data_IF_128874773183
#
_entry.id   IF_128874773183
#
_cell.length_a   1.000
_cell.length_b   1.000
_cell.length_c   1.000
_cell.angle_alpha   90.00
_cell.angle_beta   90.00
_cell.angle_gamma   90.00
#
_symmetry.space_group_name_H-M   'P 1'
#
loop_
_entity.id
_entity.type
_entity.pdbx_description
1 polymer ?
#
# COMPACT_ATOMS: atom_id res chain seq x y z
N UNK A 1 -26.78 -8.74 21.91
CA UNK A 1 -25.81 -8.33 20.65
C UNK A 1 -24.94 -8.23 20.23
N UNK A 2 -24.94 -9.18 19.01
CA UNK A 2 -23.52 -9.09 18.18
C UNK A 2 -23.11 -7.72 17.48
N UNK A 3 -22.16 -8.13 18.19
CA UNK A 3 -21.14 -6.32 17.87
C UNK A 3 -20.70 -6.35 16.64
N UNK A 4 -21.44 -5.67 15.03
CA UNK A 4 -21.34 -5.61 14.06
C UNK A 4 -19.59 -5.52 13.96
N UNK A 5 -19.40 -6.62 12.92
CA UNK A 5 -18.19 -7.30 13.18
C UNK A 5 -17.11 -6.44 12.09
N UNK A 6 -16.56 -5.44 12.80
CA UNK A 6 -15.88 -4.10 12.58
C UNK A 6 -14.79 -4.57 11.14
N UNK A 7 -14.84 -4.00 9.65
CA UNK A 7 -14.71 -4.16 9.11
C UNK A 7 -13.43 -3.34 8.50
N UNK A 8 -12.09 -3.79 8.38
CA UNK A 8 -11.18 -3.27 7.66
C UNK A 8 -10.79 -3.23 6.13
N UNK A 9 -10.46 -2.37 5.41
CA UNK A 9 -9.76 -2.54 3.96
C UNK A 9 -8.12 -2.51 3.72
N UNK A 10 -8.07 -3.56 3.61
CA UNK A 10 -6.18 -3.20 3.48
C UNK A 10 -5.65 -2.87 1.82
N UNK A 11 -4.41 -1.86 1.91
CA UNK A 11 -4.01 -1.80 0.65
C UNK A 11 -2.90 -2.69 0.69
N UNK A 12 -3.07 -3.86 -0.27
CA UNK A 12 -2.14 -4.91 -0.71
C UNK A 12 -1.82 -4.91 -1.57
N UNK A 13 -0.52 -5.25 -1.28
CA UNK A 13 0.64 -5.04 -2.79
C UNK A 13 1.22 -6.31 -2.54
N UNK A 14 0.79 -7.56 -2.13
CA UNK A 14 1.44 -8.95 -1.94
C UNK A 14 3.16 -8.96 -1.18
N UNK A 15 3.35 -7.66 -0.88
CA UNK A 15 4.98 -7.58 -0.43
C UNK A 15 4.64 -8.14 1.03
N UNK A 16 5.62 -8.66 2.47
CA UNK A 16 5.47 -8.82 3.28
C UNK A 16 5.02 -7.62 4.27
N UNK A 17 5.44 -6.22 4.00
CA UNK A 17 4.59 -5.04 4.90
C UNK A 17 3.08 -5.40 4.84
N UNK A 18 2.29 -5.51 3.68
CA UNK A 18 1.32 -5.39 3.83
C UNK A 18 0.61 -6.76 4.51
N UNK A 19 1.57 -8.09 4.01
CA UNK A 19 0.86 -9.32 5.21
C UNK A 19 0.82 -9.01 6.25
N UNK A 20 2.41 -8.58 6.73
CA UNK A 20 2.05 -8.52 8.37
C UNK A 20 1.26 -7.21 8.69
N UNK A 21 0.76 -6.36 8.01
CA UNK A 21 -0.07 -5.00 8.70
C UNK A 21 -1.49 -5.84 8.60
N UNK A 22 -2.04 -6.93 7.62
CA UNK A 22 -3.01 -7.60 7.51
C UNK A 22 -3.14 -8.30 8.54
N UNK A 23 -2.20 -9.00 9.40
CA UNK A 23 -2.25 -10.52 10.35
C UNK A 23 -2.31 -9.40 11.51
N UNK A 24 -1.40 -8.26 11.97
CA UNK A 24 -1.42 -7.81 12.69
C UNK A 24 -3.34 -7.39 13.45
N UNK A 25 -3.93 -6.94 12.43
CA UNK A 25 -5.28 -6.90 12.44
C UNK A 25 -6.02 -7.70 12.72
N UNK A 26 -5.88 -8.48 12.10
CA UNK A 26 -6.56 -9.87 12.27
C UNK A 26 -6.77 -10.43 13.67
N UNK A 27 -5.30 -10.73 14.34
CA UNK A 27 -4.96 -10.75 15.83
C UNK A 27 -5.73 -9.79 16.65
N UNK A 28 -6.47 -9.01 16.50
CA UNK A 28 -7.46 -8.21 17.01
C UNK A 28 -8.79 -8.80 16.85
N UNK A 29 -9.43 -9.68 16.04
CA UNK A 29 -10.28 -9.82 16.16
C UNK A 29 -11.24 -9.51 15.19
N UNK A 30 -10.58 -8.55 14.34
CA UNK A 30 -10.86 -7.39 13.21
C UNK A 30 -11.29 -8.18 11.65
N UNK A 31 -12.15 -8.34 10.99
CA UNK A 31 -12.32 -8.55 9.60
C UNK A 31 -12.01 -7.85 8.75
N UNK A 32 -10.86 -8.41 8.12
CA UNK A 32 -9.92 -7.57 6.69
C UNK A 32 -10.38 -8.10 5.28
N UNK A 33 -10.69 -7.27 4.39
CA UNK A 33 -10.83 -7.24 2.96
C UNK A 33 -9.46 -6.95 2.53
N UNK A 34 -8.97 -7.17 1.39
CA UNK A 34 -7.76 -7.13 0.82
C UNK A 34 -8.09 -6.29 -0.63
N UNK A 35 -7.47 -5.05 -1.23
CA UNK A 35 -7.31 -4.53 -2.51
C UNK A 35 -6.13 -4.11 -2.58
N UNK A 36 -6.04 -4.72 -4.35
CA UNK A 36 -5.11 -4.00 -4.90
C UNK A 36 -5.16 -3.61 -6.59
N UNK A 37 -4.22 -2.62 -6.48
CA UNK A 37 -4.01 -2.03 -8.08
C UNK A 37 -3.09 -2.18 -8.63
N UNK A 38 -3.07 -2.64 -9.69
CA UNK A 38 -2.39 -3.10 -10.60
C UNK A 38 -2.06 -2.02 -11.71
N UNK A 39 -0.72 -1.93 -11.95
CA UNK A 39 -0.39 -0.84 -12.17
C UNK A 39 0.45 -1.30 -13.83
N UNK A 40 0.11 -0.39 -14.87
CA UNK A 40 0.78 -0.70 -16.68
C UNK A 40 2.52 -1.02 -16.06
N UNK A 41 2.89 -0.48 -15.08
CA UNK A 41 4.20 -0.59 -14.51
C UNK A 41 4.60 -1.53 -13.74
N UNK A 42 3.84 -2.26 -13.03
CA UNK A 42 3.67 -3.49 -12.15
C UNK A 42 4.95 -4.51 -12.74
N UNK A 43 5.87 -4.49 -12.56
CA UNK A 43 6.52 -5.32 -12.84
C UNK A 43 6.04 -6.87 -12.12
N UNK A 44 5.46 -7.60 -12.61
CA UNK A 44 5.03 -9.05 -11.96
C UNK A 44 6.34 -9.90 -12.46
N UNK A 45 7.75 -9.65 -11.93
CA UNK A 45 9.20 -10.12 -12.07
C UNK A 45 8.69 -11.21 -11.37
N UNK A 46 9.35 -12.75 -12.17
CA UNK A 46 9.94 -14.16 -11.99
C UNK A 46 9.48 -14.52 -10.44
N UNK A 47 9.36 -15.52 -10.35
CA UNK A 47 9.40 -16.63 -9.24
C UNK A 47 8.55 -16.99 -8.88
N UNK A 48 7.34 -17.30 -9.45
CA UNK A 48 6.39 -18.09 -9.09
C UNK A 48 5.01 -17.59 -7.96
N UNK A 49 5.21 -15.95 -7.88
CA UNK A 49 4.78 -15.24 -7.23
C UNK A 49 3.35 -14.96 -7.11
N UNK A 50 2.06 -15.43 -5.93
CA UNK A 50 0.88 -15.29 -6.84
C UNK A 50 0.12 -14.36 -5.47
N UNK A 51 -0.63 -13.39 -6.24
CA UNK A 51 -1.20 -12.20 -5.26
C UNK A 51 -2.37 -13.22 -4.49
N UNK A 52 -2.88 -13.72 -5.05
CA UNK A 52 -4.13 -15.06 -5.35
C UNK A 52 -4.32 -15.57 -4.37
N UNK A 53 -2.32 -16.53 -4.03
CA UNK A 53 -1.83 -17.41 -3.22
C UNK A 53 -1.55 -16.31 -1.75
N UNK A 54 -1.44 -15.26 -1.79
CA UNK A 54 -0.90 -14.57 -0.79
C UNK A 54 -1.91 -14.21 -0.15
N UNK A 55 -2.89 -13.57 -0.77
CA UNK A 55 -4.08 -13.31 -0.15
C UNK A 55 -4.77 -14.36 0.69
N UNK A 56 -4.82 -15.61 -0.14
CA UNK A 56 -5.38 -17.12 0.28
C UNK A 56 -4.89 -17.31 1.54
N UNK A 57 -3.24 -17.53 1.85
CA UNK A 57 -2.78 -17.67 2.84
C UNK A 57 -3.42 -16.93 4.00
N UNK A 58 -3.33 -15.55 3.99
CA UNK A 58 -4.05 -14.53 4.86
C UNK A 58 -5.48 -14.83 5.27
N UNK A 59 -6.17 -15.95 4.46
CA UNK A 59 -7.50 -15.53 4.68
C UNK A 59 -8.07 -14.87 4.20
N UNK A 60 -8.02 -13.67 3.36
CA UNK A 60 -8.82 -12.56 3.05
C UNK A 60 -9.52 -12.61 1.74
N UNK A 61 -10.68 -12.23 1.50
CA UNK A 61 -11.35 -11.75 0.08
C UNK A 61 -9.98 -10.77 -0.31
N UNK A 62 -9.78 -10.84 -1.73
CA UNK A 62 -8.88 -10.25 -2.64
C UNK A 62 -9.97 -9.46 -4.05
N UNK A 63 -9.58 -8.25 -3.91
CA UNK A 63 -10.28 -7.10 -5.01
C UNK A 63 -9.01 -6.86 -5.94
N UNK A 64 -8.68 -7.24 -6.71
CA UNK A 64 -7.68 -6.27 -8.31
C UNK A 64 -8.46 -5.87 -9.11
N UNK A 65 -7.77 -3.90 -8.75
CA UNK A 65 -8.28 -3.17 -9.58
C UNK A 65 -7.28 -3.17 -10.54
N UNK A 66 -7.38 -2.72 -11.97
CA UNK A 66 -6.32 -2.71 -13.46
C UNK A 66 -6.59 -0.98 -13.39
N UNK A 67 -5.60 -0.40 -12.82
CA UNK A 67 -4.98 1.15 -13.11
C UNK A 67 -5.19 1.33 -14.25
N UNK A 68 -6.18 2.39 -15.23
CA UNK A 68 -6.46 2.61 -16.76
C UNK A 68 -5.56 3.97 -16.91
N UNK A 69 -5.81 4.21 -18.08
CA UNK A 69 -5.14 5.73 -18.60
C UNK A 69 -4.81 6.90 -17.72
N UNK A 70 -6.22 6.98 -16.44
CA UNK A 70 -5.99 8.07 -16.00
C UNK A 70 -4.67 7.72 -14.87
N UNK A 71 -4.09 6.82 -14.14
CA UNK A 71 -2.90 6.57 -14.22
C UNK A 71 -1.80 7.26 -15.15
N UNK A 72 -1.57 6.95 -16.24
CA UNK A 72 -0.55 7.87 -16.90
C UNK A 72 -0.41 9.08 -16.72
N UNK A 73 -2.01 9.49 -16.70
CA UNK A 73 -1.81 11.37 -16.54
C UNK A 73 -0.80 11.57 -15.19
N UNK A 74 -1.21 10.63 -13.99
CA UNK A 74 -0.44 11.10 -12.78
C UNK A 74 1.64 10.47 -13.01
N UNK A 75 1.87 9.44 -14.00
CA UNK A 75 2.96 9.75 -14.34
C UNK A 75 3.75 10.56 -15.08
N UNK A 76 2.70 11.17 -15.93
CA UNK A 76 3.27 12.09 -17.14
C UNK A 76 3.72 13.40 -16.15
N UNK A 77 2.44 13.74 -15.06
CA UNK A 77 2.83 15.09 -14.84
C UNK A 77 2.81 14.95 -13.34
N UNK A 78 3.60 14.37 -12.55
CA UNK A 78 3.48 14.16 -11.04
C UNK A 78 3.05 15.48 -10.35
N UNK A 79 2.55 15.75 -9.49
CA UNK A 79 2.10 16.99 -8.46
C UNK A 79 3.68 17.07 -7.13
N UNK A 80 3.83 16.63 -6.89
CA UNK A 80 5.27 15.83 -6.01
C UNK A 80 5.83 15.42 -6.82
N UNK A 81 6.59 15.76 -7.85
CA UNK A 81 7.34 15.30 -8.96
C UNK A 81 7.83 13.96 -8.41
N UNK A 82 8.80 13.67 -9.47
CA UNK A 82 9.20 12.18 -9.43
C UNK A 82 10.66 12.38 -8.57
N UNK A 83 10.98 10.66 -8.05
CA UNK A 83 11.84 10.20 -6.90
C UNK A 83 13.18 9.76 -7.79
N UNK A 84 13.11 8.26 -7.65
CA UNK A 84 14.50 7.65 -8.84
C UNK A 84 14.03 7.70 -10.46
N UNK A 85 14.15 8.33 -11.18
CA UNK A 85 13.73 8.22 -12.75
C UNK A 85 12.36 8.97 -12.59
N UNK A 86 11.54 8.44 -13.15
CA UNK A 86 10.26 8.32 -13.35
C UNK A 86 8.81 8.06 -11.87
N UNK A 87 9.81 7.76 -11.59
CA UNK A 87 8.74 7.38 -10.14
C UNK A 87 8.25 7.94 -9.40
N UNK A 88 6.82 8.09 -9.71
CA UNK A 88 5.99 8.96 -8.83
C UNK A 88 5.40 8.96 -7.31
N UNK A 89 6.08 7.95 -6.48
CA UNK A 89 5.05 7.28 -5.68
C UNK A 89 4.22 7.65 -4.71
N UNK A 90 4.64 9.10 -4.15
CA UNK A 90 3.43 9.88 -3.46
C UNK A 90 2.64 10.24 -4.57
N UNK A 91 1.94 10.61 -5.66
CA UNK A 91 0.98 10.67 -6.18
C UNK A 91 0.23 9.24 -6.77
N UNK A 92 0.88 8.25 -7.04
CA UNK A 92 0.92 7.22 -6.88
C UNK A 92 -0.13 6.64 -5.55
N UNK A 93 0.46 6.66 -4.79
CA UNK A 93 -0.18 6.41 -3.43
C UNK A 93 -1.39 7.27 -3.32
N UNK A 94 -1.37 8.52 -3.25
CA UNK A 94 -2.57 9.59 -2.90
C UNK A 94 -3.72 8.96 -3.69
N UNK A 95 -3.40 8.51 -5.21
CA UNK A 95 -4.65 7.72 -6.02
C UNK A 95 -5.36 6.69 -6.03
N UNK A 96 -4.26 5.69 -5.35
CA UNK A 96 -5.17 4.63 -5.17
C UNK A 96 -5.80 4.42 -3.79
N UNK A 97 -5.11 5.38 -3.02
CA UNK A 97 -5.77 5.72 -1.42
C UNK A 97 -7.27 6.23 -1.68
N UNK A 98 -7.47 7.53 -2.74
CA UNK A 98 -8.58 7.93 -3.09
C UNK A 98 -9.93 6.94 -3.86
N UNK A 99 -9.24 5.96 -4.56
CA UNK A 99 -9.63 4.41 -5.01
C UNK A 99 -10.74 3.37 -3.98
N UNK A 100 -9.40 3.30 -2.89
CA UNK A 100 -9.60 2.44 -1.89
C UNK A 100 -10.59 3.11 -1.02
N UNK A 101 -10.78 4.34 -0.54
CA UNK A 101 -11.29 5.06 0.00
C UNK A 101 -13.14 4.83 -0.39
N UNK A 102 -13.21 5.07 -1.74
CA UNK A 102 -14.57 4.79 -2.51
C UNK A 102 -15.32 3.33 -2.23
N UNK A 103 -14.15 2.37 -2.62
CA UNK A 103 -14.43 1.01 -2.49
C UNK A 103 -14.50 0.96 -0.75
N UNK A 104 -13.55 1.40 0.25
CA UNK A 104 -14.13 1.31 1.72
C UNK A 104 -15.59 1.57 1.80
N UNK A 105 -16.08 2.39 1.66
CA UNK A 105 -17.52 2.94 1.46
C UNK A 105 -18.39 2.07 1.12
N UNK A 106 -17.99 1.53 0.16
CA UNK A 106 -18.82 0.39 -1.06
C UNK A 106 -19.50 -0.92 0.04
N UNK A 107 -18.24 -1.32 0.81
CA UNK A 107 -18.28 -2.57 1.47
C UNK A 107 -18.43 -2.61 2.97
N UNK A 108 -18.35 -0.98 3.35
CA UNK A 108 -18.75 -0.42 4.74
C UNK A 108 -17.53 -0.83 5.71
N UNK A 109 -16.26 -0.93 5.23
CA UNK A 109 -14.98 -0.71 6.13
C UNK A 109 -14.82 0.10 6.89
N UNK A 110 -14.57 0.58 8.35
CA UNK A 110 -14.34 1.60 9.04
C UNK A 110 -13.30 2.53 9.34
N UNK A 111 -12.34 1.44 8.50
CA UNK A 111 -11.11 2.10 7.93
C UNK A 111 -10.35 1.40 7.42
N UNK A 112 -8.91 2.10 7.27
CA UNK A 112 -7.90 1.42 5.70
C UNK A 112 -6.76 1.03 6.26
N UNK A 113 -6.34 0.28 6.12
CA UNK A 113 -4.91 -0.03 6.45
C UNK A 113 -3.82 -0.06 5.28
N UNK A 114 -2.34 0.75 5.75
CA UNK A 114 -1.21 -0.46 4.59
C UNK A 114 -0.19 -0.73 5.25
N UNK A 115 0.58 -1.38 4.70
CA UNK A 115 1.82 -1.28 4.90
C UNK A 115 3.27 -0.94 5.09
N UNK A 116 2.49 0.47 5.67
CA UNK A 116 3.86 1.77 5.30
C UNK A 116 4.55 1.85 6.37
N UNK A 117 5.76 1.25 6.60
CA UNK A 117 7.04 1.76 7.49
C UNK A 117 7.41 3.02 7.41
N UNK A 118 7.01 3.55 8.40
CA UNK A 118 7.98 5.47 8.37
C UNK A 118 9.23 4.96 8.41
N UNK A 119 10.13 5.85 7.45
CA UNK A 119 11.26 5.69 6.80
C UNK A 119 11.83 4.88 6.11
N UNK A 120 10.92 3.71 5.78
CA UNK A 120 11.70 3.17 4.54
C UNK A 120 12.33 3.37 3.14
N UNK A 121 10.96 3.88 2.97
CA UNK A 121 10.55 4.72 1.84
C UNK A 121 11.44 5.83 1.26
N UNK A 122 12.58 6.49 0.85
CA UNK A 122 13.36 8.03 1.09
C UNK A 122 12.09 8.98 0.40
N UNK A 123 11.26 8.65 -0.89
CA UNK A 123 10.72 9.50 -1.54
C UNK A 123 9.50 9.37 -0.57
N UNK A 124 8.28 8.41 -0.14
CA UNK A 124 7.25 7.97 -0.34
C UNK A 124 7.04 7.72 1.31
N UNK A 125 7.57 7.38 2.33
CA UNK A 125 7.48 7.12 3.63
C UNK A 125 8.01 7.78 4.99
N UNK A 126 8.67 9.01 4.47
CA UNK A 126 9.09 9.91 5.25
C UNK A 126 8.26 10.77 5.39
N UNK A 127 8.19 10.99 7.18
CA UNK A 127 7.02 11.62 7.77
C UNK A 127 6.25 12.59 6.84
N UNK A 128 6.69 13.62 6.00
CA UNK A 128 5.92 14.85 5.77
C UNK A 128 5.22 13.85 4.07
N UNK A 129 5.79 12.87 3.43
CA UNK A 129 5.45 12.21 2.44
C UNK A 129 4.17 11.61 2.74
N UNK A 130 4.10 10.70 3.89
CA UNK A 130 3.30 10.15 4.47
C UNK A 130 1.63 11.05 5.20
N UNK A 131 2.09 12.25 6.00
CA UNK A 131 1.01 13.17 5.96
C UNK A 131 0.69 13.61 5.09
N UNK A 132 1.32 14.01 3.70
CA UNK A 132 0.62 14.42 2.59
C UNK A 132 0.01 13.60 1.75
N UNK A 133 0.40 12.09 2.09
CA UNK A 133 -0.50 11.11 1.26
C UNK A 133 -1.92 11.33 1.84
N UNK A 134 -2.13 11.40 3.25
CA UNK A 134 -2.99 11.42 3.90
C UNK A 134 -3.98 12.27 4.16
N UNK A 135 -2.97 13.55 4.54
CA UNK A 135 -4.18 14.99 3.57
C UNK A 135 -4.75 14.77 1.79
N UNK A 136 -3.84 14.07 0.93
CA UNK A 136 -4.55 14.36 -0.61
C UNK A 136 -5.17 13.14 -0.55
N UNK A 137 -5.37 12.27 -0.05
CA UNK A 137 -6.57 11.52 -0.27
C UNK A 137 -7.61 11.62 0.79
N UNK A 138 -7.46 12.97 1.68
CA UNK A 138 -8.74 13.00 2.31
C UNK A 138 -8.67 11.69 3.46
N UNK A 139 -8.19 11.10 4.07
CA UNK A 139 -8.03 10.32 4.99
C UNK A 139 -7.47 10.22 6.17
N UNK A 140 -6.89 11.71 6.57
CA UNK A 140 -6.52 11.94 7.72
C UNK A 140 -7.12 11.38 9.26
N UNK A 141 -6.66 11.22 9.99
CA UNK A 141 -6.48 10.41 11.40
C UNK A 141 -7.67 8.40 10.41
N UNK A 142 -7.86 8.48 9.61
CA UNK A 142 -8.67 6.92 9.02
C UNK A 142 -7.62 5.95 8.46
N UNK A 143 -6.62 6.70 8.43
CA UNK A 143 -5.42 5.52 7.61
C UNK A 143 -4.63 4.92 8.45
N UNK A 144 -4.37 4.00 9.07
CA UNK A 144 -3.79 3.27 10.09
C UNK A 144 -2.13 2.18 9.26
N UNK A 145 -1.07 2.51 9.64
CA UNK A 145 0.08 2.12 9.51
C UNK A 145 0.38 1.26 10.66
N UNK A 146 -0.23 -0.38 10.48
CA UNK A 146 0.42 -1.25 11.78
C UNK A 146 1.57 -1.20 12.22
N UNK A 147 2.60 -1.49 11.29
CA UNK A 147 3.51 -1.92 11.52
C UNK A 147 4.45 -0.22 12.16
N UNK A 148 4.02 0.65 11.98
CA UNK A 148 4.87 2.03 12.14
C UNK A 148 3.90 2.77 13.36
N UNK A 149 2.59 2.36 13.42
CA UNK A 149 1.58 2.98 14.10
C UNK A 149 1.98 3.94 16.09
N UNK A 150 2.83 3.34 16.39
CA UNK A 150 3.27 3.64 17.65
C UNK A 150 4.20 4.64 17.23
N UNK A 151 5.01 5.27 16.14
CA UNK A 151 5.69 6.07 15.78
C UNK A 151 4.83 7.41 15.36
N UNK A 152 3.68 7.42 15.11
CA UNK A 152 2.66 7.84 14.17
C UNK A 152 1.68 8.54 15.33
N UNK A 153 0.87 10.02 15.02
CA UNK A 153 -0.21 10.03 15.70
C UNK A 153 -1.14 9.15 15.83
N UNK A 154 -2.04 9.18 16.79
CA UNK A 154 -3.26 7.91 16.77
C UNK A 154 -4.09 8.27 15.76
N UNK A 155 -4.62 7.25 15.22
CA UNK A 155 -5.99 7.37 14.09
C UNK A 155 -6.82 6.93 15.05
N UNK A 156 -8.00 7.36 14.69
CA UNK A 156 -9.79 7.08 14.90
C UNK A 156 -10.08 6.14 15.26
N UNK A 157 -9.55 4.90 14.42
CA UNK A 157 -9.88 3.48 15.45
C UNK A 157 -8.82 3.50 16.37
N UNK A 158 -7.93 4.25 16.43
CA UNK A 158 -6.88 3.73 17.50
C UNK A 158 -7.70 4.19 18.73
N UNK A 159 -8.32 5.90 19.00
CA UNK A 159 -8.63 6.56 19.59
C UNK A 159 -9.96 5.83 20.08
N UNK A 160 -11.22 5.19 19.23
CA UNK A 160 -11.75 4.74 19.36
C UNK A 160 -11.62 3.39 20.46
N UNK A 161 -10.87 2.60 20.28
CA UNK A 161 -10.52 1.21 21.07
C UNK A 161 -11.42 0.43 20.32
N UNK A 162 -11.20 0.78 18.70
CA UNK A 162 -11.63 -0.23 17.94
C UNK A 162 -10.20 -0.87 17.77
N UNK A 163 -9.44 -0.38 17.19
CA UNK A 163 -7.75 -1.25 17.01
C UNK A 163 -6.93 -0.83 18.56
N UNK A 164 -6.17 -1.90 19.18
CA UNK A 164 -5.44 -1.46 20.20
C UNK A 164 -4.07 -0.97 19.89
N UNK A 165 -3.67 -0.39 20.24
CA UNK A 165 -2.48 0.60 19.85
C UNK A 165 -1.37 -0.66 20.33
N UNK A 166 -1.18 -0.78 21.36
CA UNK A 166 -0.33 -1.36 22.47
C UNK A 166 -0.02 -2.76 21.26
N UNK A 167 -1.24 -3.20 21.19
CA UNK A 167 -0.31 -4.39 19.54
C UNK A 167 0.05 -4.17 18.32
N UNK A 168 -0.05 -3.00 18.27
CA UNK A 168 1.03 -2.11 17.17
C UNK A 168 1.97 -2.35 16.99
N UNK A 169 2.85 -1.62 16.05
CA UNK A 169 4.67 -2.11 16.07
C UNK A 169 5.27 -0.21 15.86
N UNK A 170 6.45 -0.39 15.95
CA UNK A 170 6.97 0.77 15.98
C UNK A 170 8.03 0.39 15.00
N UNK A 171 7.79 -0.20 14.02
CA UNK A 171 9.16 -0.59 13.11
C UNK A 171 9.72 1.05 12.10
N UNK A 172 10.62 1.13 12.11
CA UNK A 172 11.22 2.39 11.35
C UNK A 172 12.71 1.75 10.70
N UNK A 173 12.29 2.61 9.30
CA UNK A 173 13.63 2.68 8.53
C UNK A 173 13.75 1.03 7.69
N UNK A 174 14.68 0.55 7.58
CA UNK A 174 14.64 -0.32 5.80
C UNK A 174 15.13 -1.37 6.55
N UNK A 175 15.64 -1.66 7.74
CA UNK A 175 15.98 -2.89 8.94
C UNK A 175 14.37 -3.92 8.17
N UNK A 176 14.59 -5.23 7.76
CA UNK A 176 14.25 -6.00 7.35
C UNK A 176 13.80 -7.59 8.63
N UNK A 177 15.12 -7.23 9.74
CA UNK A 177 15.26 -8.59 10.63
C UNK A 177 13.80 -8.57 11.39
N UNK A 178 13.15 -7.85 11.85
CA UNK A 178 12.51 -7.44 12.76
C UNK A 178 10.85 -8.14 11.65
N UNK A 179 10.01 -7.32 10.93
CA UNK A 179 9.34 -7.94 9.89
C UNK A 179 9.31 -9.39 9.57
N UNK A 180 10.70 -9.78 9.12
CA UNK A 180 11.38 -11.44 8.64
C UNK A 180 10.88 -12.14 9.83
N UNK A 181 11.26 -11.74 11.07
CA UNK A 181 11.06 -12.98 12.09
C UNK A 181 9.69 -12.90 12.74
N UNK A 182 8.53 -11.61 12.17
CA UNK A 182 7.13 -12.19 12.38
C UNK A 182 6.84 -12.75 11.52
N UNK A 183 7.03 -12.62 10.25
CA UNK A 183 7.17 -13.87 8.70
C UNK A 183 6.86 -15.09 9.54
N UNK A 184 7.82 -15.49 10.36
CA UNK A 184 8.50 -16.77 10.45
C UNK A 184 7.11 -17.01 11.73
N UNK A 185 7.14 -16.27 12.55
CA UNK A 185 6.37 -16.18 13.60
C UNK A 185 4.85 -16.70 13.23
N UNK A 186 4.26 -16.05 12.04
CA UNK A 186 3.17 -16.06 11.60
C UNK A 186 2.44 -16.85 10.48
N UNK A 187 3.67 -18.10 9.94
CA UNK A 187 4.25 -18.68 8.89
C UNK A 187 3.85 -18.29 7.64
N UNK A 188 3.90 -16.63 7.26
CA UNK A 188 3.80 -15.72 6.50
C UNK A 188 4.80 -16.33 5.26
N UNK A 189 4.47 -17.41 4.13
CA UNK A 189 5.86 -18.03 3.52
C UNK A 189 5.41 -17.30 1.61
N UNK A 190 4.19 -17.42 1.42
CA UNK A 190 3.79 -16.28 0.42
C UNK A 190 3.73 -14.96 0.12
N UNK A 191 4.75 -14.56 0.44
CA UNK A 191 4.68 -12.73 -0.55
C UNK A 191 6.00 -12.39 -1.66
N UNK A 192 5.45 -11.15 -1.69
CA UNK A 192 6.50 -11.03 -3.03
C UNK A 192 8.04 -10.70 -2.40
N UNK A 193 9.15 -11.53 -3.30
CA UNK A 193 9.92 -10.97 -2.55
C UNK A 193 10.80 -9.24 -2.99
N UNK A 194 11.57 -8.56 -2.01
CA UNK A 194 11.68 -7.27 -2.21
C UNK A 194 12.71 -7.14 -3.44
N UNK A 195 11.72 -5.89 -4.14
CA UNK A 195 12.46 -5.77 -5.73
C UNK A 195 12.64 -4.28 -5.31
N UNK A 196 13.67 -3.67 -5.87
CA UNK A 196 14.19 -2.27 -6.25
C UNK A 196 13.34 -1.21 -6.35
N UNK A 197 12.04 -1.65 -7.40
CA UNK A 197 10.58 -0.86 -7.52
C UNK A 197 10.07 -1.53 -8.25
N UNK A 198 9.39 -0.61 -8.75
CA UNK A 198 8.55 -0.88 -10.40
C UNK A 198 9.14 -0.39 -11.24
N UNK A 199 8.90 -0.61 -12.59
CA UNK A 199 9.70 -0.49 -13.93
C UNK A 199 9.77 0.84 -13.98
N UNK A 200 9.62 1.94 -13.16
CA UNK A 200 9.94 3.28 -13.67
C UNK A 200 10.42 4.22 -12.50
N UNK A 201 11.52 3.25 -11.56
CA UNK A 201 12.48 2.97 -11.02
C UNK A 201 13.97 2.58 -12.02
N UNK A 202 13.70 2.04 -13.06
CA UNK A 202 14.82 1.42 -13.79
C UNK A 202 14.90 2.41 -14.66
N UNK A 203 15.99 2.72 -15.26
CA UNK A 203 16.94 4.03 -15.56
C UNK A 203 16.13 4.05 -17.33
N UNK A 204 16.64 2.91 -17.95
CA UNK A 204 16.43 2.46 -19.29
C UNK A 204 15.03 2.58 -19.80
N UNK A 205 13.96 1.86 -18.91
CA UNK A 205 12.64 1.87 -19.22
C UNK A 205 11.89 3.20 -18.87
N UNK A 206 12.50 4.02 -17.61
CA UNK A 206 11.89 5.95 -17.79
C UNK A 206 12.39 6.84 -18.62
N UNK A 207 13.79 6.08 -19.14
CA UNK A 207 14.54 6.79 -21.00
C UNK A 207 12.91 6.95 -21.66
N UNK A 208 13.12 5.40 -21.52
CA UNK A 208 11.59 5.17 -23.08
C UNK A 208 10.86 5.62 -22.79
N UNK A 209 10.06 5.39 -21.55
CA UNK A 209 8.96 6.22 -21.59
C UNK A 209 8.42 7.59 -21.37
N UNK A 210 9.92 8.04 -21.30
CA UNK A 210 10.16 9.45 -21.01
C UNK A 210 10.05 10.36 -22.32
N UNK A 211 10.50 9.34 -23.31
CA UNK A 211 10.51 9.87 -25.09
C UNK A 211 9.06 9.58 -25.35
N UNK A 212 8.59 8.70 -25.05
CA UNK A 212 7.23 8.04 -25.75
C UNK A 212 6.25 9.44 -24.96
N UNK A 213 6.33 9.91 -24.09
CA UNK A 213 5.24 10.67 -23.07
C UNK A 213 5.65 12.02 -23.70
N UNK A 214 6.71 12.59 -23.99
CA UNK A 214 6.83 13.65 -24.61
C UNK A 214 7.05 13.85 -26.18
N UNK A 215 6.79 12.98 -26.58
CA UNK A 215 6.76 12.89 -28.27
C UNK A 215 5.29 12.90 -28.71
N UNK A 216 4.51 12.11 -28.01
CA UNK A 216 3.06 11.89 -27.96
C UNK A 216 2.27 12.20 -27.32
N UNK A 217 1.25 13.05 -27.95
CA UNK A 217 0.30 13.67 -26.59
C UNK A 217 -0.72 12.68 -26.83
N UNK A 218 -1.04 11.81 -27.38
CA UNK A 218 -2.39 10.46 -26.71
C UNK A 218 -1.17 9.60 -26.76
N UNK A 219 -1.68 8.40 -25.38
CA UNK A 219 -0.76 7.09 -25.46
C UNK A 219 -2.39 6.05 -24.91
N UNK A 220 -2.10 5.39 -25.59
CA UNK A 220 -2.95 4.13 -25.16
C UNK A 220 -2.35 3.11 -24.16
N UNK A 221 -3.26 2.34 -23.48
CA UNK A 221 -2.78 0.65 -23.10
C UNK A 221 -3.72 -0.02 -24.07
N UNK A 222 -3.98 -0.60 -25.03
CA UNK A 222 -3.99 -1.48 -25.70
C UNK A 222 -4.04 -3.08 -24.67
#
# INVERSE_FOLDING_TARGET
MEKAKTRALALFSGGLDSSLAIKLIQEQGISVEAITFLTPFYSARAGGFSLERAAQQLGVPLTVVRLGLDYLRIIRNPKYGYGRHMNPCIDCRIYMLKKAKQYARRIGASFIITGEVLGERPMSQNWKALKIVEEESSLKGKLLRPLSAKLLPPTEPEKAGIVDRSRLLDVRGRSRKRLLALARAYGITEYQSPVGGCLLTYKEFSAKLRDLLTHKKRVSMA
#
